data_IF_309775622304
#
_entry.id   IF_309775622304
#
_cell.length_a   1.000
_cell.length_b   1.000
_cell.length_c   1.000
_cell.angle_alpha   90.00
_cell.angle_beta   90.00
_cell.angle_gamma   90.00
#
_symmetry.space_group_name_H-M   'P 1'
#
loop_
_entity.id
_entity.type
_entity.pdbx_description
1 polymer ?
#
# COMPACT_ATOMS: atom_id res chain seq x y z
N UNK A 1 12.03 7.12 -17.51
CA UNK A 1 12.35 5.72 -17.77
C UNK A 1 11.19 4.90 -17.55
N UNK A 2 11.23 3.60 -17.87
CA UNK A 2 9.23 2.88 -17.81
C UNK A 2 10.42 1.90 -16.83
N UNK A 3 11.13 1.81 -16.01
CA UNK A 3 12.08 0.91 -15.04
C UNK A 3 12.14 1.60 -13.71
N UNK A 4 11.88 3.31 -13.98
CA UNK A 4 12.10 4.20 -12.15
C UNK A 4 10.65 3.72 -11.62
N UNK A 5 10.93 3.34 -10.29
CA UNK A 5 9.86 3.53 -9.66
C UNK A 5 9.78 4.37 -8.24
N UNK A 6 8.92 4.80 -7.68
CA UNK A 6 8.96 5.70 -6.47
C UNK A 6 8.97 4.95 -4.97
N UNK A 7 9.68 5.06 -4.57
CA UNK A 7 9.76 3.66 -3.28
C UNK A 7 10.12 4.47 -1.72
N UNK A 8 9.22 4.19 -1.27
CA UNK A 8 8.53 4.89 0.25
C UNK A 8 9.29 3.84 1.25
N UNK A 9 10.25 4.79 2.18
CA UNK A 9 10.62 3.67 3.29
C UNK A 9 9.62 4.42 4.58
N UNK A 10 9.10 3.60 5.34
CA UNK A 10 9.01 3.66 6.37
C UNK A 10 9.18 3.45 7.68
N UNK A 11 9.91 3.96 8.41
CA UNK A 11 10.57 3.13 9.82
C UNK A 11 9.86 2.38 10.45
N UNK A 12 10.30 1.63 10.92
CA UNK A 12 9.38 0.29 11.89
C UNK A 12 9.09 1.05 13.28
N UNK A 13 10.23 1.73 13.81
CA UNK A 13 9.55 2.46 15.10
C UNK A 13 8.54 3.14 15.00
N UNK A 14 8.32 3.48 14.04
CA UNK A 14 6.84 4.20 13.87
C UNK A 14 5.94 3.63 13.73
N UNK A 15 5.84 2.71 13.41
CA UNK A 15 4.51 1.28 13.92
C UNK A 15 4.21 1.03 14.77
N UNK A 16 4.73 0.77 15.68
CA UNK A 16 5.05 0.34 17.33
C UNK A 16 5.94 0.55 18.20
N UNK A 17 5.97 -0.12 18.90
CA UNK A 17 7.00 0.38 20.34
C UNK A 17 7.65 -0.66 20.57
N UNK A 18 7.11 -2.27 20.24
CA UNK A 18 7.78 -3.37 20.70
C UNK A 18 7.96 -4.26 19.23
N UNK A 19 8.76 -4.96 18.52
CA UNK A 19 9.04 -5.74 17.44
C UNK A 19 7.21 -6.51 17.20
N UNK A 20 6.93 -6.92 18.29
CA UNK A 20 5.69 -7.62 18.06
C UNK A 20 4.50 -7.04 17.12
N UNK A 21 4.51 -5.56 17.69
CA UNK A 21 3.48 -4.42 17.43
C UNK A 21 3.79 -4.15 16.25
N UNK A 22 4.95 -4.14 16.00
CA UNK A 22 5.41 -3.61 14.30
C UNK A 22 5.08 -4.54 13.31
N UNK A 23 5.23 -5.86 13.87
CA UNK A 23 5.29 -7.08 12.83
C UNK A 23 3.18 -7.50 12.37
N UNK A 24 2.69 -6.62 13.47
CA UNK A 24 1.39 -6.82 13.33
C UNK A 24 0.90 -5.78 12.90
N UNK A 25 1.49 -4.45 12.71
CA UNK A 25 0.79 -3.02 11.94
C UNK A 25 1.67 -3.10 10.23
N UNK A 26 2.53 -3.95 10.05
CA UNK A 26 3.47 -4.10 8.78
C UNK A 26 2.24 -5.56 8.03
N UNK A 27 1.51 -6.53 9.15
CA UNK A 27 0.73 -7.50 8.49
C UNK A 27 -0.45 -6.64 8.03
N UNK A 28 -1.11 -5.97 8.76
CA UNK A 28 -1.95 -5.47 8.11
C UNK A 28 -1.69 -4.52 7.07
N UNK A 29 -0.42 -3.98 6.62
CA UNK A 29 -0.21 -2.88 5.72
C UNK A 29 -0.32 -3.62 4.53
N UNK A 30 0.50 -5.17 4.35
CA UNK A 30 0.53 -5.82 3.63
C UNK A 30 -1.34 -6.05 3.28
N UNK A 31 -1.93 -6.59 4.15
CA UNK A 31 -3.69 -6.96 4.01
C UNK A 31 -4.06 -6.22 3.07
N UNK A 32 -3.59 -4.87 3.44
CA UNK A 32 -4.24 -3.77 2.75
C UNK A 32 -3.98 -3.77 1.32
N UNK A 33 -2.87 -4.00 1.09
CA UNK A 33 -2.29 -4.39 -0.53
C UNK A 33 -2.86 -5.14 -0.98
N UNK A 34 -3.37 -6.16 -0.36
CA UNK A 34 -4.29 -7.63 -1.14
C UNK A 34 -5.29 -7.49 -1.20
N UNK A 35 -6.07 -7.11 -0.35
CA UNK A 35 -7.50 -6.66 -0.43
C UNK A 35 -7.86 -5.22 -0.92
N UNK A 36 -7.09 -4.57 -1.73
CA UNK A 36 -7.68 -3.02 -2.61
C UNK A 36 -6.27 -3.19 -3.77
N UNK A 37 -5.63 -4.21 -4.03
CA UNK A 37 -5.13 -4.24 -4.75
C UNK A 37 -5.56 -3.64 -6.17
N UNK A 38 -6.45 -4.18 -7.11
CA UNK A 38 -7.10 -3.08 -8.27
C UNK A 38 -6.73 -1.96 -8.04
N UNK A 39 -7.69 -1.18 -6.95
CA UNK A 39 -7.59 0.21 -6.51
C UNK A 39 -6.12 0.55 -6.47
N UNK A 40 -5.18 0.09 -5.81
CA UNK A 40 -3.52 0.14 -5.58
C UNK A 40 -2.66 0.60 -7.00
N UNK A 41 -3.37 -1.01 -7.56
CA UNK A 41 -2.90 -0.86 -9.05
C UNK A 41 -2.96 0.20 -10.26
N UNK A 42 -4.72 0.77 -9.72
CA UNK A 42 -4.68 1.86 -10.77
C UNK A 42 -3.90 3.11 -10.68
N UNK A 43 -4.20 3.27 -9.20
CA UNK A 43 -3.52 4.30 -8.62
C UNK A 43 -2.13 4.41 -8.94
N UNK A 44 -1.26 3.32 -8.83
CA UNK A 44 0.28 3.27 -9.10
C UNK A 44 1.03 3.37 -10.65
N UNK A 45 0.05 3.77 -11.56
CA UNK A 45 -0.12 4.28 -12.83
C UNK A 45 1.23 2.93 -13.47
N UNK A 46 1.13 1.53 -13.16
CA UNK A 46 2.33 0.53 -13.43
C UNK A 46 1.64 -0.31 -14.29
N UNK A 47 2.37 -0.73 -15.23
CA UNK A 47 2.14 -2.35 -15.80
C UNK A 47 1.70 -3.41 -15.21
N UNK A 48 1.31 -4.47 -15.77
CA UNK A 48 1.00 -5.78 -14.87
C UNK A 48 2.50 -6.32 -14.86
N UNK A 49 3.06 -6.20 -16.13
CA UNK A 49 4.66 -6.81 -16.22
C UNK A 49 5.23 -5.81 -15.56
N UNK A 50 5.36 -4.66 -15.36
CA UNK A 50 6.22 -4.20 -14.97
C UNK A 50 6.48 -4.19 -13.04
N UNK A 51 4.74 -4.74 -12.55
CA UNK A 51 4.89 -5.27 -11.15
C UNK A 51 5.27 -6.58 -10.57
N UNK A 52 4.76 -7.07 -11.67
CA UNK A 52 5.15 -9.14 -11.90
C UNK A 52 6.74 -8.85 -11.01
N UNK A 53 7.49 -8.16 -11.82
CA UNK A 53 9.21 -7.71 -12.11
C UNK A 53 9.99 -7.53 -11.13
N UNK A 54 8.92 -6.06 -11.07
CA UNK A 54 9.44 -5.41 -9.76
C UNK A 54 9.01 -5.03 -8.33
N UNK A 55 7.64 -5.16 -8.29
CA UNK A 55 6.93 -5.03 -6.93
C UNK A 55 5.59 -5.77 -7.00
N UNK A 56 6.19 -7.14 -6.86
CA UNK A 56 5.45 -8.43 -7.10
C UNK A 56 4.51 -8.22 -5.70
N UNK A 57 3.35 -8.55 -5.84
CA UNK A 57 2.08 -8.95 -4.88
C UNK A 57 2.81 -10.11 -4.43
N UNK A 58 2.51 -10.33 -2.74
CA UNK A 58 2.63 -11.45 -1.68
C UNK A 58 1.23 -12.45 -2.27
N UNK A 59 -0.24 -12.18 -2.36
CA UNK A 59 -1.10 -12.83 -2.79
C UNK A 59 -1.70 -12.56 -1.62
N UNK A 60 -3.35 -13.07 -1.50
CA UNK A 60 -4.46 -12.65 -0.84
C UNK A 60 -4.08 -13.81 0.19
N UNK A 61 -4.82 -13.22 1.62
CA UNK A 61 -4.76 -13.46 2.44
C UNK A 61 -6.05 -13.30 3.92
N UNK A 62 -7.22 -13.85 4.23
CA UNK A 62 -8.47 -13.43 5.33
C UNK A 62 -7.63 -12.90 6.64
N UNK A 63 -6.29 -13.35 6.76
CA UNK A 63 -5.87 -13.43 8.27
C UNK A 63 -4.13 -12.69 7.63
N UNK A 64 -4.25 -11.29 8.07
CA UNK A 64 -2.97 -10.72 7.88
C UNK A 64 -1.56 -11.38 8.23
N UNK A 65 -1.58 -11.66 9.19
CA UNK A 65 -0.91 -12.41 9.88
C UNK A 65 -0.03 -13.97 9.06
N UNK A 66 -0.96 -14.50 8.00
CA UNK A 66 -0.36 -15.30 7.05
C UNK A 66 0.53 -15.22 5.61
N UNK A 67 -0.27 -13.48 5.50
CA UNK A 67 0.24 -12.76 3.95
C UNK A 67 2.23 -12.33 4.65
N UNK A 68 1.92 -11.84 6.06
CA UNK A 68 3.08 -11.58 6.19
C UNK A 68 4.60 -13.06 6.43
N UNK A 69 3.89 -13.99 7.45
CA UNK A 69 4.50 -15.84 7.67
C UNK A 69 4.82 -15.72 5.70
N UNK A 70 4.52 -16.14 5.06
CA UNK A 70 4.75 -16.48 3.14
C UNK A 70 5.69 -15.37 2.81
N UNK A 71 5.37 -14.09 3.41
CA UNK A 71 6.73 -13.08 2.61
C UNK A 71 7.34 -13.38 3.24
N UNK A 72 8.06 -13.58 4.77
CA UNK A 72 8.92 -13.61 5.02
C UNK A 72 9.98 -15.09 4.85
N UNK A 73 9.04 -16.04 4.16
CA UNK A 73 9.42 -17.12 3.12
C UNK A 73 9.81 -17.03 1.57
N UNK A 74 9.43 -16.28 1.28
CA UNK A 74 9.67 -15.78 -0.16
C UNK A 74 10.72 -15.37 -0.47
N UNK A 75 10.99 -15.94 -1.97
CA UNK A 75 11.67 -15.64 -2.91
C UNK A 75 11.91 -14.40 -3.28
N UNK A 76 11.44 -13.85 -3.99
CA UNK A 76 10.93 -12.22 -4.09
C UNK A 76 11.72 -11.42 -3.74
N UNK A 77 12.38 -11.51 -2.24
CA UNK A 77 13.40 -10.45 -1.64
C UNK A 77 12.58 -8.90 -1.81
N UNK A 78 13.76 -8.27 -2.46
CA UNK A 78 13.54 -6.86 -2.46
C UNK A 78 12.40 -6.63 -3.46
N UNK A 79 11.79 -7.47 -4.29
CA UNK A 79 11.13 -7.01 -5.50
C UNK A 79 9.63 -7.36 -5.36
N UNK A 80 9.47 -7.42 -4.10
CA UNK A 80 7.77 -7.48 -3.78
C UNK A 80 7.35 -6.28 -3.46
N UNK A 81 5.86 -6.01 -3.55
CA UNK A 81 4.89 -4.66 -3.50
C UNK A 81 5.13 -3.98 -1.99
N UNK A 82 5.18 -4.67 -0.97
CA UNK A 82 5.58 -5.01 0.35
C UNK A 82 7.12 -4.96 0.72
N UNK A 83 8.03 -4.47 0.87
CA UNK A 83 9.28 -5.18 0.85
C UNK A 83 9.68 -4.91 2.49
N UNK A 84 9.88 -6.11 3.18
CA UNK A 84 10.46 -6.47 4.26
C UNK A 84 11.42 -6.81 4.62
N UNK A 85 12.71 -6.95 3.59
CA UNK A 85 14.04 -7.08 3.59
C UNK A 85 15.05 -6.70 4.47
N UNK A 86 14.47 -5.26 5.04
CA UNK A 86 15.26 -4.27 5.72
C UNK A 86 14.78 -4.79 7.37
N UNK A 87 15.83 -4.28 8.01
CA UNK A 87 15.87 -4.58 9.70
C UNK A 87 14.84 -2.81 10.03
N UNK A 88 15.02 -2.07 9.35
CA UNK A 88 15.11 -0.54 9.91
C UNK A 88 13.57 0.14 9.25
N UNK A 89 13.79 -0.54 7.86
CA UNK A 89 12.01 0.16 7.62
C UNK A 89 11.63 -1.13 6.80
N UNK A 90 10.05 -0.81 6.75
CA UNK A 90 9.14 -1.42 5.24
C UNK A 90 9.31 -0.44 4.35
N UNK A 91 9.54 -0.66 3.16
CA UNK A 91 9.70 -0.38 1.92
C UNK A 91 8.38 -0.53 1.09
N UNK A 92 7.90 0.00 0.18
CA UNK A 92 6.33 0.63 -0.21
C UNK A 92 7.30 0.63 -2.04
N UNK A 93 6.98 -0.08 -2.82
CA UNK A 93 7.79 -0.22 -3.95
C UNK A 93 6.49 -0.21 -5.24
N UNK A 94 5.38 -0.36 -4.83
CA UNK A 94 4.17 -0.54 -6.16
C UNK A 94 4.07 0.70 -6.68
N UNK A 95 4.79 2.53 -6.33
CA UNK A 95 4.13 3.13 -7.30
C UNK A 95 5.16 3.45 -8.44
N UNK A 96 5.31 4.17 -9.47
CA UNK A 96 5.64 4.48 -10.76
C UNK A 96 6.50 5.91 -9.72
N UNK A 97 7.64 6.06 -10.46
CA UNK A 97 8.59 7.25 -10.30
C UNK A 97 7.79 8.66 -10.97
N UNK A 98 8.00 9.56 -11.01
CA UNK A 98 7.22 10.59 -11.05
C UNK A 98 7.73 11.72 -10.88
N UNK A 99 8.27 13.18 -11.87
CA UNK A 99 8.77 14.30 -11.56
C UNK A 99 7.37 15.45 -11.00
N UNK A 100 6.12 15.00 -11.36
CA UNK A 100 4.75 15.83 -10.77
C UNK A 100 4.78 16.14 -9.53
N UNK A 101 4.48 17.09 -9.37
CA UNK A 101 4.26 17.49 -7.47
C UNK A 101 3.33 16.70 -6.95
N UNK A 102 2.15 17.40 -7.65
CA UNK A 102 0.75 16.25 -7.33
C UNK A 102 0.73 14.96 -7.26
N UNK A 103 1.23 13.98 -8.08
CA UNK A 103 1.33 12.74 -8.03
C UNK A 103 2.33 11.88 -6.82
N UNK A 104 3.72 12.84 -6.60
CA UNK A 104 4.53 12.64 -5.85
C UNK A 104 3.78 13.12 -4.64
N UNK A 105 3.36 13.89 -3.79
CA UNK A 105 2.65 14.20 -2.76
C UNK A 105 1.00 13.09 -2.01
N UNK A 106 0.55 13.15 -3.49
CA UNK A 106 -0.49 12.38 -3.34
C UNK A 106 -0.01 10.51 -3.01
N UNK A 107 1.31 10.22 -3.52
CA UNK A 107 1.86 8.85 -2.64
C UNK A 107 2.08 8.87 -1.18
N UNK A 108 2.96 10.16 -0.92
CA UNK A 108 3.20 10.23 0.29
C UNK A 108 2.17 10.10 1.14
N UNK A 109 1.39 10.67 1.23
CA UNK A 109 -0.32 11.36 1.79
C UNK A 109 -0.89 9.60 1.57
N UNK A 110 -0.79 8.85 0.56
CA UNK A 110 -1.79 7.80 0.47
C UNK A 110 -0.78 6.83 1.22
N UNK A 111 0.61 6.47 1.46
CA UNK A 111 1.47 5.77 2.12
C UNK A 111 1.07 6.35 3.88
N UNK A 112 1.20 7.39 3.72
CA UNK A 112 1.10 7.77 5.40
C UNK A 112 -0.37 7.75 5.86
N UNK A 113 -1.53 7.58 4.84
CA UNK A 113 -2.85 6.86 5.55
C UNK A 113 -3.14 5.59 5.50
N UNK A 114 -2.98 4.87 4.79
CA UNK A 114 -2.40 3.12 4.82
C UNK A 114 -1.75 2.64 6.41
N UNK A 115 -0.42 3.59 6.57
CA UNK A 115 -0.12 3.38 7.71
C UNK A 115 -0.66 3.48 8.53
N UNK A 116 -1.49 4.92 8.99
CA UNK A 116 -2.18 4.68 10.26
C UNK A 116 -3.38 4.14 10.03
N UNK A 117 -4.27 4.23 9.10
CA UNK A 117 -5.00 3.04 8.83
C UNK A 117 -4.88 1.68 9.48
N UNK A 118 -3.55 1.10 9.19
CA UNK A 118 -3.08 0.08 9.88
C UNK A 118 -2.82 -0.18 11.02
N UNK A 119 -2.06 1.05 11.82
CA UNK A 119 -2.08 1.40 13.08
C UNK A 119 -2.97 1.40 14.19
N UNK A 120 -4.21 1.99 13.51
CA UNK A 120 -5.51 2.41 14.24
C UNK A 120 -6.20 0.91 14.23
N UNK A 121 -6.63 -0.14 12.90
CA UNK A 121 -7.76 -1.14 13.09
C UNK A 121 -7.36 -1.97 13.07
N UNK A 122 -7.99 -2.76 13.93
CA UNK A 122 -7.65 -4.28 14.18
C UNK A 122 -7.41 -5.19 13.20
N UNK A 123 -6.94 -6.86 13.22
CA UNK A 123 -7.47 -7.67 11.88
C UNK A 123 -9.05 -7.59 11.39
N UNK A 124 -9.81 -7.61 12.37
CA UNK A 124 -11.31 -7.74 11.68
C UNK A 124 -11.90 -6.41 11.26
N UNK A 125 -11.54 -5.03 12.07
CA UNK A 125 -11.54 -4.07 11.10
C UNK A 125 -11.39 -3.69 9.79
N UNK A 126 -10.25 -4.53 9.77
CA UNK A 126 -9.50 -3.97 8.81
C UNK A 126 -10.06 -5.35 7.25
N UNK A 127 -10.73 -6.69 7.52
CA UNK A 127 -11.28 -7.36 7.14
C UNK A 127 -12.45 -6.65 6.23
N UNK A 128 -13.22 -5.67 7.51
CA UNK A 128 -14.61 -5.21 6.85
C UNK A 128 -14.49 -4.01 6.18
N UNK A 129 -13.54 -3.10 5.50
CA UNK A 129 -13.06 -2.24 5.83
C UNK A 129 -13.17 -2.05 4.23
N UNK A 130 -14.24 -1.21 4.02
CA UNK A 130 -14.11 -1.12 2.41
C UNK A 130 -13.27 -0.09 1.64
N UNK A 131 -12.86 0.03 0.13
CA UNK A 131 -12.14 0.84 -0.42
C UNK A 131 -12.89 1.95 -0.09
N UNK A 132 -14.22 2.63 -0.48
CA UNK A 132 -14.93 3.43 0.02
C UNK A 132 -14.53 4.31 1.58
N UNK A 133 -14.82 2.91 2.68
CA UNK A 133 -14.19 3.75 4.16
C UNK A 133 -13.05 4.22 4.42
N UNK A 134 -12.32 3.34 3.69
CA UNK A 134 -10.92 4.12 3.83
C UNK A 134 -10.98 5.44 2.91
N UNK A 135 -11.58 5.49 1.80
CA UNK A 135 -11.50 7.15 1.61
C UNK A 135 -11.98 8.20 2.26
N UNK A 136 -13.26 7.62 2.95
CA UNK A 136 -13.86 9.06 3.78
C UNK A 136 -12.91 8.82 5.33
N UNK A 137 -12.29 7.95 5.44
CA UNK A 137 -11.48 8.59 6.86
C UNK A 137 -10.10 9.08 6.28
N UNK A 138 -10.13 9.53 5.34
CA UNK A 138 -8.41 10.37 4.75
C UNK A 138 -8.81 11.62 5.17
N UNK A 139 -7.60 12.21 5.93
CA UNK A 139 -7.66 13.73 6.31
C UNK A 139 -7.53 14.91 5.65
N UNK A 140 -8.96 15.75 5.58
CA UNK A 140 -9.24 16.67 4.69
C UNK A 140 -7.76 17.59 4.97
N UNK A 141 -6.43 17.66 5.13
CA UNK A 141 -5.41 18.37 4.36
C UNK A 141 -4.58 17.42 3.88
N UNK A 142 -4.78 16.49 3.65
CA UNK A 142 -3.70 15.81 2.43
C UNK A 142 -5.00 15.80 0.85
N UNK A 143 -4.76 17.10 0.48
CA UNK A 143 -5.54 17.73 -0.28
C UNK A 143 -5.10 17.03 -1.83
N UNK A 144 -3.70 17.10 -1.96
CA UNK A 144 -3.11 16.49 -2.97
C UNK A 144 -3.41 14.66 -3.17
N UNK A 145 -3.46 13.84 -2.24
CA UNK A 145 -4.35 12.90 -2.17
C UNK A 145 -6.00 13.04 -2.83
N UNK A 146 -6.46 13.84 -2.30
CA UNK A 146 -7.90 12.88 -2.58
C UNK A 146 -8.63 13.81 -3.78
N UNK A 147 -7.52 15.33 -4.26
CA UNK A 147 -7.40 16.19 -5.79
C UNK A 147 -7.09 14.65 -6.73
N UNK A 148 -5.91 13.60 -6.49
CA UNK A 148 -5.52 12.56 -7.16
C UNK A 148 -6.35 11.38 -7.27
N UNK A 149 -6.78 10.87 -6.43
CA UNK A 149 -8.02 9.55 -5.80
C UNK A 149 -9.01 10.29 -7.22
N UNK A 150 -9.72 11.73 -7.24
CA UNK A 150 -10.86 12.25 -7.86
C UNK A 150 -10.51 12.01 -9.53
N UNK A 151 -9.25 11.95 -9.49
CA UNK A 151 -8.70 12.28 -10.95
C UNK A 151 -8.66 11.11 -11.55
N UNK A 152 -8.49 9.91 -10.88
CA UNK A 152 -8.60 8.48 -11.35
C UNK A 152 -9.58 7.86 -11.22
N UNK A 153 -11.00 8.30 -10.71
CA UNK A 153 -12.16 7.82 -10.52
C UNK A 153 -12.29 6.69 -8.98
N UNK A 154 -11.04 7.16 -8.11
CA UNK A 154 -10.91 6.23 -6.90
C UNK A 154 -11.25 6.96 -5.83
N UNK A 155 -12.03 8.19 -5.37
CA UNK A 155 -12.42 8.69 -4.62
C UNK A 155 -13.83 8.81 -3.74
N UNK A 156 -14.54 7.44 -4.83
CA UNK A 156 -15.78 6.63 -4.21
C UNK A 156 -15.76 6.04 -4.84
N UNK A 157 -16.94 4.72 -4.68
CA UNK A 157 -17.14 3.24 -4.82
C UNK A 157 -17.31 2.98 -5.65
N UNK A 158 -16.65 3.39 -6.71
CA UNK A 158 -16.95 2.54 -8.27
C UNK A 158 -15.99 1.47 -8.45
N UNK A 159 -16.75 0.65 -9.37
CA UNK A 159 -15.96 -0.59 -9.70
C UNK A 159 -15.01 -0.46 -10.29
N UNK A 160 -13.37 -1.12 -10.19
CA UNK A 160 -12.47 -0.42 -10.92
C UNK A 160 -12.58 -1.88 -11.64
N UNK A 161 -12.50 -1.68 -13.10
CA UNK A 161 -12.46 -2.85 -13.80
C UNK A 161 -10.70 -3.02 -14.81
N UNK A 162 -10.66 -4.19 -14.90
CA UNK A 162 -9.18 -4.37 -15.39
C UNK A 162 -8.60 -3.89 -16.49
N UNK A 163 -9.99 -3.37 -17.03
CA UNK A 163 -9.31 -2.70 -18.50
C UNK A 163 -8.99 -0.98 -17.78
N UNK A 164 -9.34 -0.68 -17.08
CA UNK A 164 -9.67 0.80 -17.04
C UNK A 164 -7.74 1.45 -15.90
#
# INVERSE_FOLDING_TARGET
TSTCGLHVHIGRKQLGYSYEEQEEVISRIMFFFESHWNELFKFSRRTAYSVDRWAARHGYNDKPKEILEKAKKSTKGRYACVNITNADTVEIRLFRGTLKFNSFMATLELVDSICENAVCLNDDEMNKQSWADFVLGIKPEYTELIRYLKEKRLYVNEPVSEED
#
